data_IF_015670509458
#
_entry.id   IF_015670509458
#
_cell.length_a   1.000
_cell.length_b   1.000
_cell.length_c   1.000
_cell.angle_alpha   90.00
_cell.angle_beta   90.00
_cell.angle_gamma   90.00
#
_symmetry.space_group_name_H-M   'P 1'
#
loop_
_entity.id
_entity.type
_entity.pdbx_description
1 polymer ?
#
# COMPACT_ATOMS: atom_id res chain seq x y z
N UNK A 1 -6.36 36.09 -49.95
CA UNK A 1 -5.73 35.21 -49.16
C UNK A 1 -5.50 35.81 -47.86
N UNK A 2 -5.80 36.26 -46.55
CA UNK A 2 -5.45 36.90 -45.46
C UNK A 2 -4.35 35.92 -45.14
N UNK A 3 -3.15 35.78 -44.73
CA UNK A 3 -2.87 35.23 -43.83
C UNK A 3 -2.98 35.69 -42.30
N UNK A 4 -3.68 35.29 -41.80
CA UNK A 4 -4.20 35.12 -40.05
C UNK A 4 -3.11 35.24 -39.58
N UNK A 5 -2.64 36.20 -38.95
CA UNK A 5 -1.74 36.74 -37.72
C UNK A 5 -1.17 35.49 -37.04
N UNK A 6 -0.15 35.17 -36.86
CA UNK A 6 -0.15 33.97 -35.68
C UNK A 6 -1.31 33.83 -34.21
N UNK A 7 -1.50 33.18 -33.68
CA UNK A 7 -2.38 33.07 -32.62
C UNK A 7 -1.37 33.68 -31.45
N UNK A 8 -0.05 33.30 -31.38
CA UNK A 8 0.89 33.01 -30.28
C UNK A 8 2.28 33.76 -30.88
N UNK A 9 3.01 34.81 -29.74
CA UNK A 9 3.91 35.19 -29.98
C UNK A 9 5.31 34.07 -29.80
N UNK A 10 6.82 33.85 -30.67
CA UNK A 10 7.26 33.10 -30.03
C UNK A 10 7.92 32.98 -28.58
N UNK A 11 7.71 33.89 -27.63
CA UNK A 11 8.01 34.05 -26.12
C UNK A 11 7.24 33.43 -25.46
N UNK A 12 5.31 33.29 -25.85
CA UNK A 12 4.54 32.79 -25.31
C UNK A 12 4.52 31.43 -25.79
N UNK A 13 4.76 30.76 -27.02
CA UNK A 13 4.71 29.71 -27.24
C UNK A 13 5.83 28.81 -26.37
N UNK A 14 7.35 29.31 -25.92
CA UNK A 14 8.54 28.77 -25.32
C UNK A 14 7.65 28.84 -23.90
N UNK A 15 7.03 30.04 -23.29
CA UNK A 15 6.25 29.98 -21.87
C UNK A 15 5.59 28.38 -22.09
N UNK A 16 4.47 28.40 -22.97
CA UNK A 16 3.43 27.26 -22.57
C UNK A 16 4.26 26.19 -22.67
N UNK A 17 5.20 25.85 -23.68
CA UNK A 17 5.75 24.46 -23.87
C UNK A 17 6.87 24.12 -22.00
N UNK A 18 7.34 25.65 -21.41
CA UNK A 18 7.76 25.43 -20.32
C UNK A 18 6.79 24.91 -18.98
N UNK A 19 5.50 25.65 -19.17
CA UNK A 19 4.63 25.76 -18.44
C UNK A 19 4.23 24.26 -18.23
N UNK A 20 3.50 23.54 -19.89
CA UNK A 20 3.32 22.12 -20.32
C UNK A 20 4.19 20.98 -19.26
N UNK A 21 5.66 21.34 -19.83
CA UNK A 21 6.60 20.55 -18.97
C UNK A 21 6.74 20.48 -17.65
N UNK A 22 6.61 21.72 -16.78
CA UNK A 22 6.15 22.36 -15.39
C UNK A 22 4.80 20.89 -14.77
N UNK A 23 3.69 21.19 -15.50
CA UNK A 23 2.86 20.86 -15.33
C UNK A 23 2.49 19.56 -15.48
N UNK A 24 3.14 18.84 -16.31
CA UNK A 24 3.39 17.16 -16.86
C UNK A 24 4.31 16.68 -15.77
N UNK A 25 5.25 16.94 -15.18
CA UNK A 25 6.62 17.03 -14.61
C UNK A 25 5.88 16.86 -12.82
N UNK A 26 5.10 17.96 -12.90
CA UNK A 26 4.87 17.91 -11.36
C UNK A 26 3.52 16.74 -11.22
N UNK A 27 2.61 16.77 -11.96
CA UNK A 27 1.45 15.60 -12.26
C UNK A 27 1.88 14.26 -11.83
N UNK A 28 3.10 14.09 -13.01
CA UNK A 28 3.78 12.42 -12.59
C UNK A 28 4.36 12.30 -11.35
N UNK A 29 5.16 13.75 -10.94
CA UNK A 29 5.74 13.00 -10.00
C UNK A 29 4.77 12.99 -8.60
N UNK A 30 3.18 13.67 -8.56
CA UNK A 30 2.41 14.02 -7.82
C UNK A 30 2.06 12.30 -7.53
N UNK A 31 1.55 11.76 -8.85
CA UNK A 31 1.51 10.72 -9.17
C UNK A 31 2.24 9.34 -8.94
N UNK A 32 3.99 9.54 -8.89
CA UNK A 32 4.53 8.58 -7.82
C UNK A 32 4.34 7.90 -6.70
N UNK A 33 4.47 9.86 -5.99
CA UNK A 33 4.14 9.60 -4.75
C UNK A 33 2.90 8.91 -4.01
N UNK A 34 1.90 9.41 -4.71
CA UNK A 34 0.51 9.09 -4.43
C UNK A 34 0.66 6.97 -4.34
N UNK A 35 1.16 6.62 -5.49
CA UNK A 35 1.05 5.07 -5.84
C UNK A 35 2.10 4.94 -4.74
N UNK A 36 3.37 5.24 -4.17
CA UNK A 36 4.57 4.47 -3.16
C UNK A 36 3.60 5.10 -1.59
N UNK A 37 2.72 5.80 -1.82
CA UNK A 37 1.99 5.70 -0.29
C UNK A 37 0.76 4.70 -0.45
N UNK A 38 0.23 4.63 -0.96
CA UNK A 38 -0.77 3.03 -1.39
C UNK A 38 0.04 2.09 -1.10
N UNK A 39 1.02 2.05 -2.05
CA UNK A 39 1.84 0.69 -1.81
C UNK A 39 2.33 0.34 -0.53
N UNK A 40 2.38 1.69 0.15
CA UNK A 40 3.41 1.40 1.77
C UNK A 40 2.23 1.43 2.84
N UNK A 41 1.13 1.84 2.73
CA UNK A 41 0.60 2.02 3.66
C UNK A 41 -0.62 0.24 3.23
N UNK A 42 -0.76 -0.08 2.09
CA UNK A 42 -1.13 -1.47 1.78
C UNK A 42 -0.19 -2.69 2.78
N UNK A 43 0.90 -2.30 2.67
CA UNK A 43 1.82 -3.44 3.69
C UNK A 43 1.95 -2.85 5.39
N UNK A 44 1.01 -2.10 5.81
CA UNK A 44 1.14 -0.73 7.02
C UNK A 44 -0.31 -1.39 7.72
N UNK A 45 -1.55 -1.75 6.47
CA UNK A 45 -2.53 -1.95 6.76
C UNK A 45 -2.93 -3.31 7.63
N UNK A 46 -1.74 -4.30 7.90
CA UNK A 46 -2.16 -5.33 8.19
C UNK A 46 -2.39 -6.01 9.66
N UNK A 47 -3.14 -6.22 10.34
CA UNK A 47 -3.26 -6.54 11.40
C UNK A 47 -2.47 -7.25 12.37
N UNK A 48 -2.08 -6.79 13.34
CA UNK A 48 -0.73 -7.35 13.61
C UNK A 48 -1.35 -8.19 15.07
N UNK A 49 -1.25 -9.83 14.58
CA UNK A 49 -1.78 -10.39 15.66
C UNK A 49 -0.78 -10.18 17.04
N UNK A 50 -1.73 -10.44 18.25
CA UNK A 50 -0.99 -10.62 19.90
C UNK A 50 -1.09 -12.45 20.06
N UNK A 51 0.01 -12.94 20.40
CA UNK A 51 0.13 -14.22 21.15
C UNK A 51 -0.77 -13.99 22.23
N UNK A 52 -2.07 -15.62 22.10
CA UNK A 52 -2.59 -15.68 23.15
C UNK A 52 -2.94 -17.14 22.49
N UNK A 53 -4.15 -17.61 23.89
CA UNK A 53 -4.71 -18.88 23.68
C UNK A 53 -5.22 -19.48 22.09
N UNK A 54 -5.84 -18.18 21.61
CA UNK A 54 -6.38 -18.60 20.09
C UNK A 54 -5.28 -18.24 18.71
N UNK A 55 -4.29 -17.38 19.28
CA UNK A 55 -3.64 -16.95 17.80
C UNK A 55 -1.84 -17.47 18.30
N UNK A 56 -1.19 -18.81 17.94
CA UNK A 56 0.14 -18.75 18.27
C UNK A 56 1.04 -18.68 17.42
N UNK A 57 1.42 -17.71 17.43
CA UNK A 57 2.66 -16.57 16.10
C UNK A 57 3.93 -18.18 15.73
N UNK A 58 4.02 -19.20 16.82
CA UNK A 58 5.25 -19.95 16.49
C UNK A 58 4.79 -21.18 16.08
N UNK A 59 3.36 -20.88 15.18
CA UNK A 59 2.72 -22.27 14.00
C UNK A 59 3.16 -22.08 12.67
N UNK A 60 3.34 -22.54 11.46
CA UNK A 60 3.47 -22.43 10.27
C UNK A 60 2.33 -21.23 9.47
N UNK A 61 2.92 -20.87 8.78
CA UNK A 61 1.35 -20.11 8.03
C UNK A 61 0.37 -21.04 7.39
N UNK A 62 0.51 -22.52 7.25
CA UNK A 62 -1.42 -23.13 6.87
C UNK A 62 -1.65 -23.54 8.38
N UNK A 63 -1.77 -23.08 9.40
CA UNK A 63 -2.11 -23.13 10.45
C UNK A 63 -2.86 -21.83 10.26
N UNK A 64 -2.57 -21.00 10.12
CA UNK A 64 -3.12 -19.35 10.18
C UNK A 64 -4.61 -19.72 8.75
N UNK A 65 -3.90 -19.98 7.61
CA UNK A 65 -4.93 -20.44 6.66
C UNK A 65 -6.07 -21.42 6.53
N UNK A 66 -6.25 -22.25 7.78
CA UNK A 66 -7.34 -23.28 8.13
C UNK A 66 -8.54 -22.68 9.10
N UNK A 67 -7.81 -21.14 9.17
CA UNK A 67 -9.43 -20.41 9.97
C UNK A 67 -9.75 -19.75 9.00
N UNK A 68 -8.68 -18.58 8.20
CA UNK A 68 -8.71 -17.25 8.10
C UNK A 68 -8.86 -17.50 6.29
N UNK A 69 -8.68 -18.54 5.36
CA UNK A 69 -8.52 -18.85 4.53
C UNK A 69 -10.03 -19.89 3.93
N UNK A 70 -10.46 -20.78 5.18
CA UNK A 70 -11.59 -22.25 4.78
C UNK A 70 -12.10 -22.06 5.59
N UNK A 71 -11.91 -20.96 6.92
CA UNK A 71 -12.68 -21.92 8.45
C UNK A 71 -13.47 -20.74 8.71
N UNK A 72 -14.27 -20.88 9.78
CA UNK A 72 -15.46 -19.92 10.63
C UNK A 72 -14.75 -19.16 11.74
N UNK A 73 -13.27 -19.05 12.07
CA UNK A 73 -13.01 -18.64 13.52
C UNK A 73 -12.23 -17.52 13.08
N UNK A 74 -11.94 -17.37 11.92
CA UNK A 74 -11.27 -15.54 11.94
C UNK A 74 -11.88 -15.00 10.56
N UNK A 75 -11.90 -13.56 10.66
CA UNK A 75 -11.88 -12.86 9.01
C UNK A 75 -11.48 -13.31 8.21
N UNK A 76 -11.86 -13.75 6.94
CA UNK A 76 -11.32 -14.01 5.76
C UNK A 76 -10.75 -12.87 4.80
N UNK A 77 -9.71 -13.87 4.81
CA UNK A 77 -8.53 -12.99 4.06
C UNK A 77 -9.02 -12.49 2.64
N UNK A 78 -8.10 -11.18 2.55
CA UNK A 78 -8.80 -9.98 1.68
C UNK A 78 -7.89 -9.81 0.54
N UNK A 79 -7.32 -11.12 1.00
CA UNK A 79 -5.97 -10.74 -0.46
C UNK A 79 -5.61 -12.53 -0.70
N UNK A 80 -4.72 -12.56 -1.76
CA UNK A 80 -4.68 -13.52 -2.09
C UNK A 80 -3.72 -14.38 -1.31
N UNK A 81 -3.79 -15.75 -1.42
CA UNK A 81 -3.07 -16.20 -0.72
C UNK A 81 -1.22 -16.26 -1.16
N UNK A 82 -0.55 -15.67 0.67
CA UNK A 82 0.65 -15.24 0.36
C UNK A 82 1.94 -16.07 0.88
N UNK A 83 2.90 -16.57 0.41
CA UNK A 83 3.90 -17.31 1.26
C UNK A 83 4.36 -17.26 3.03
N UNK A 84 4.19 -15.61 3.15
CA UNK A 84 4.48 -15.56 4.49
C UNK A 84 3.39 -15.13 5.24
N UNK A 85 2.61 -14.93 6.66
CA UNK A 85 1.55 -14.26 7.00
C UNK A 85 2.30 -13.17 7.36
N UNK A 86 3.15 -13.76 8.36
CA UNK A 86 3.76 -12.83 9.48
C UNK A 86 4.89 -11.73 8.44
N UNK A 87 5.03 -11.83 7.36
CA UNK A 87 5.70 -10.75 6.89
C UNK A 87 4.77 -9.14 6.62
N UNK A 88 3.38 -8.74 6.59
CA UNK A 88 2.45 -8.10 7.00
C UNK A 88 2.19 -8.15 7.84
N UNK A 89 1.38 -9.04 8.40
CA UNK A 89 1.29 -9.79 10.12
C UNK A 89 1.76 -9.18 10.78
N UNK A 90 2.95 -8.77 11.07
CA UNK A 90 3.94 -8.63 12.09
C UNK A 90 3.63 -8.36 13.45
N UNK A 91 3.82 -9.82 14.54
CA UNK A 91 3.52 -9.61 16.05
C UNK A 91 3.56 -8.61 16.69
N UNK A 92 2.92 -8.40 17.50
CA UNK A 92 2.96 -7.14 18.68
C UNK A 92 3.87 -8.09 19.73
N UNK A 93 4.84 -7.47 19.79
CA UNK A 93 5.51 -8.19 21.35
C UNK A 93 4.76 -8.43 21.88
N UNK A 94 4.92 -9.74 22.66
CA UNK A 94 4.45 -10.17 23.55
C UNK A 94 5.03 -9.48 25.06
N UNK A 95 3.70 -9.06 25.70
CA UNK A 95 3.62 -8.42 27.18
C UNK A 95 4.46 -9.91 28.02
N UNK A 96 4.87 -9.93 28.91
CA UNK A 96 5.95 -10.71 29.24
C UNK A 96 4.36 -11.98 29.86
N UNK A 97 5.01 -12.97 29.61
CA UNK A 97 3.81 -13.84 30.32
C UNK A 97 2.90 -13.81 31.46
N UNK A 98 1.53 -13.57 31.67
CA UNK A 98 0.98 -13.78 32.64
C UNK A 98 1.15 -14.92 33.35
N UNK A 99 2.09 -15.13 34.32
CA UNK A 99 2.06 -16.16 35.49
C UNK A 99 1.10 -16.15 35.71
N UNK A 100 0.12 -17.32 35.82
CA UNK A 100 -1.29 -17.63 36.62
C UNK A 100 -0.66 -18.48 37.48
N UNK A 101 -0.57 -18.61 38.86
CA UNK A 101 -0.22 -19.74 39.72
C UNK A 101 -1.39 -21.41 39.70
#
# INVERSE_FOLDING_TARGET
MTEGEPLFTPEEWQRLKRLRRIVIMGAGTLSLLVCLALIVGFFIAAPKPKENAQHRISVPDTACRNCHEFGTGGPLMPHRPFPHCTFCHRPQPSEAPLQHP
#
